data_IF_953077305137
#
_entry.id   IF_953077305137
#
_cell.length_a   1.000
_cell.length_b   1.000
_cell.length_c   1.000
_cell.angle_alpha   90.00
_cell.angle_beta   90.00
_cell.angle_gamma   90.00
#
_symmetry.space_group_name_H-M   'P 1'
#
loop_
_entity.id
_entity.type
_entity.pdbx_description
1 polymer ?
#
# COMPACT_ATOMS: atom_id res chain seq x y z
N UNK A 1 15.89 9.50 5.61
CA UNK A 1 14.84 9.40 5.04
C UNK A 1 13.34 9.43 4.69
N UNK A 2 12.68 9.99 3.77
CA UNK A 2 11.76 10.49 3.74
C UNK A 2 10.73 9.50 2.85
N UNK A 3 9.81 9.23 3.11
CA UNK A 3 8.57 8.69 2.19
C UNK A 3 7.99 9.75 1.10
N UNK A 4 7.54 9.43 -0.21
CA UNK A 4 7.10 10.61 -1.37
C UNK A 4 6.02 9.88 -1.62
N UNK A 5 5.05 10.72 -2.20
CA UNK A 5 3.77 10.23 -3.53
C UNK A 5 3.92 11.14 -3.65
N UNK A 6 3.65 10.95 -5.64
CA UNK A 6 3.30 12.09 -6.44
C UNK A 6 1.74 12.75 -6.12
N UNK A 7 1.27 13.48 -6.56
CA UNK A 7 -0.12 14.29 -6.40
C UNK A 7 -0.62 13.36 -7.23
N UNK A 8 -0.32 13.20 -8.48
CA UNK A 8 -1.19 11.96 -9.69
C UNK A 8 -1.67 10.79 -9.03
N UNK A 9 -0.63 9.77 -8.29
CA UNK A 9 -0.66 8.63 -7.70
C UNK A 9 -1.75 8.61 -6.26
N UNK A 10 -1.17 9.96 -5.02
CA UNK A 10 -1.83 10.21 -4.73
C UNK A 10 -3.62 10.36 -4.84
N UNK A 11 -4.26 11.32 -6.14
CA UNK A 11 -5.50 11.04 -6.39
C UNK A 11 -5.86 9.93 -7.11
N UNK A 12 -5.11 8.98 -7.81
CA UNK A 12 -5.56 8.11 -7.92
C UNK A 12 -5.84 7.37 -7.34
N UNK A 13 -5.08 6.87 -6.11
CA UNK A 13 -5.71 5.65 -4.51
C UNK A 13 -6.76 6.81 -4.38
N UNK A 14 -7.15 8.04 -4.10
CA UNK A 14 -8.53 8.42 -3.67
C UNK A 14 -9.46 8.56 -4.42
N UNK A 15 -9.23 8.41 -5.74
CA UNK A 15 -10.12 8.20 -6.59
C UNK A 15 -10.40 7.28 -6.95
N UNK A 16 -9.55 5.78 -6.59
CA UNK A 16 -10.22 4.60 -6.20
C UNK A 16 -11.06 4.32 -4.96
N UNK A 17 -10.46 4.78 -3.94
CA UNK A 17 -11.07 4.50 -2.79
C UNK A 17 -12.86 5.13 -2.88
N UNK A 18 -13.12 6.61 -3.93
CA UNK A 18 -14.52 7.18 -3.89
C UNK A 18 -14.68 6.66 -4.59
N UNK A 19 -14.72 5.93 -5.74
CA UNK A 19 -15.37 5.11 -6.77
C UNK A 19 -15.95 4.06 -5.99
N UNK A 20 -15.04 3.39 -4.94
CA UNK A 20 -15.24 1.75 -4.43
C UNK A 20 -16.78 2.52 -3.44
N UNK A 21 -16.57 3.30 -2.78
CA UNK A 21 -17.21 3.43 -1.59
C UNK A 21 -18.79 4.11 -2.67
N UNK A 22 -18.73 4.87 -3.12
CA UNK A 22 -20.03 5.39 -4.26
C UNK A 22 -20.89 4.06 -4.84
N UNK A 23 -20.19 3.12 -5.40
CA UNK A 23 -20.53 1.78 -6.06
C UNK A 23 -21.37 0.75 -5.05
N UNK A 24 -20.51 0.70 -4.02
CA UNK A 24 -20.52 -0.91 -3.05
C UNK A 24 -20.60 -0.56 -1.70
N UNK A 25 -20.53 0.73 -1.44
CA UNK A 25 -19.88 0.82 0.09
C UNK A 25 -18.72 0.14 0.47
N UNK A 26 -17.92 0.05 -0.32
CA UNK A 26 -17.02 -0.70 0.75
C UNK A 26 -15.53 -0.52 0.50
N UNK A 27 -14.71 -1.00 1.38
CA UNK A 27 -13.14 -0.59 1.40
C UNK A 27 -12.73 -1.50 -0.14
N UNK A 28 -11.46 -0.56 -0.59
CA UNK A 28 -10.86 -1.19 -1.43
C UNK A 28 -9.50 -1.15 -1.04
N UNK A 29 -8.58 -1.84 -2.01
CA UNK A 29 -7.38 -1.90 -1.67
C UNK A 29 -6.62 -2.62 -3.17
N UNK A 30 -5.41 -2.31 -3.27
CA UNK A 30 -4.21 -2.55 -3.85
C UNK A 30 -2.87 -2.51 -3.70
N UNK A 31 -1.71 -2.81 -4.49
CA UNK A 31 -0.45 -2.53 -4.43
C UNK A 31 0.11 -1.40 -5.24
N UNK A 32 1.57 -0.78 -4.99
CA UNK A 32 1.76 0.25 -5.26
C UNK A 32 3.61 -0.22 -5.10
N UNK A 33 4.45 0.52 -5.84
CA UNK A 33 5.75 -0.22 -6.19
C UNK A 33 5.98 1.14 -5.24
N UNK A 34 7.43 0.89 -4.51
CA UNK A 34 8.11 2.09 -3.88
C UNK A 34 9.81 1.72 -4.35
N UNK A 35 10.02 2.70 -4.89
CA UNK A 35 11.99 3.03 -5.43
C UNK A 35 12.25 3.82 -3.99
N UNK A 36 14.03 3.48 -4.17
CA UNK A 36 14.80 4.25 -3.46
C UNK A 36 15.53 5.32 -4.48
N UNK A 37 15.29 6.19 -4.11
CA UNK A 37 16.63 7.37 -5.02
C UNK A 37 18.40 7.21 -4.31
N UNK A 38 18.78 7.94 -5.07
CA UNK A 38 20.29 8.22 -5.05
C UNK A 38 20.37 8.71 -3.02
N UNK A 39 19.57 9.45 -2.54
CA UNK A 39 19.33 9.98 -1.36
C UNK A 39 18.94 9.39 -0.37
N UNK A 40 18.46 8.53 -0.69
CA UNK A 40 17.74 6.81 0.47
C UNK A 40 16.23 7.53 0.41
N UNK A 41 15.54 8.34 -0.66
CA UNK A 41 14.67 8.57 0.18
C UNK A 41 13.57 7.40 -0.73
N UNK A 42 12.31 7.42 -0.29
CA UNK A 42 11.43 6.71 -1.10
C UNK A 42 9.74 7.17 -2.00
N UNK A 43 9.98 6.59 -3.02
CA UNK A 43 8.61 7.32 -3.94
C UNK A 43 7.91 6.12 -4.07
N UNK A 44 6.30 6.25 -3.82
CA UNK A 44 5.43 5.39 -3.99
C UNK A 44 4.98 5.86 -5.43
N UNK A 45 4.91 4.77 -6.10
CA UNK A 45 4.18 4.98 -7.35
C UNK A 45 3.56 3.81 -8.18
N UNK A 46 2.82 4.20 -9.28
CA UNK A 46 1.97 2.92 -9.56
C UNK A 46 1.15 2.49 -9.31
N UNK A 47 0.41 3.20 -8.47
CA UNK A 47 -0.96 2.14 -7.88
C UNK A 47 -1.77 1.65 -8.66
N UNK A 48 -2.04 0.60 -8.04
CA UNK A 48 -2.97 -0.49 -9.12
C UNK A 48 -4.08 -1.08 -8.10
N UNK A 49 -5.19 -1.69 -9.02
CA UNK A 49 -5.87 -2.30 -8.19
C UNK A 49 -5.91 -3.86 -8.68
N UNK A 50 -5.84 -5.03 -7.59
CA UNK A 50 -5.99 -6.00 -7.91
C UNK A 50 -7.22 -6.86 -7.98
N UNK A 51 -7.42 -8.00 -8.39
CA UNK A 51 -8.86 -8.75 -8.00
C UNK A 51 -8.74 -9.07 -6.42
N UNK A 52 -9.94 -9.04 -5.95
CA UNK A 52 -10.15 -8.81 -4.31
C UNK A 52 -11.24 -9.40 -3.94
N UNK A 53 -11.55 -9.60 -2.95
CA UNK A 53 -12.67 -10.20 -2.31
C UNK A 53 -13.30 -8.74 -1.02
N UNK A 54 -14.15 -7.75 -1.71
CA UNK A 54 -14.68 -7.08 -1.09
C UNK A 54 -15.61 -7.16 -0.18
N UNK A 55 -15.54 -6.59 1.23
CA UNK A 55 -16.51 -6.53 2.42
C UNK A 55 -16.67 -4.79 2.92
N UNK A 56 -17.61 -4.62 3.77
CA UNK A 56 -17.32 -3.43 4.19
C UNK A 56 -16.56 -3.15 5.36
N UNK A 57 -15.53 -3.99 5.73
CA UNK A 57 -14.72 -3.75 6.36
C UNK A 57 -13.13 -4.77 5.97
N UNK A 58 -12.97 -4.79 4.87
CA UNK A 58 -12.27 -6.00 4.28
C UNK A 58 -11.73 -5.66 2.85
N UNK A 59 -10.61 -6.11 2.45
CA UNK A 59 -10.48 -6.19 1.19
C UNK A 59 -9.39 -7.26 1.35
N UNK A 60 -9.31 -8.49 0.79
CA UNK A 60 -8.77 -9.31 0.39
C UNK A 60 -8.14 -9.72 -1.05
N UNK A 61 -6.72 -8.98 -1.07
CA UNK A 61 -6.43 -9.43 -2.34
C UNK A 61 -6.19 -10.77 -2.65
N UNK A 62 -6.37 -11.75 -4.05
CA UNK A 62 -6.21 -12.59 -4.64
C UNK A 62 -5.03 -12.94 -4.72
N UNK A 63 -4.88 -14.19 -4.11
CA UNK A 63 -3.55 -14.97 -4.07
C UNK A 63 -2.78 -14.79 -5.07
N UNK A 64 -3.39 -15.54 -6.28
CA UNK A 64 -3.23 -15.68 -7.58
C UNK A 64 -2.14 -14.69 -8.60
N UNK A 65 -3.39 -13.71 -7.99
CA UNK A 65 -3.49 -12.24 -8.91
C UNK A 65 -2.10 -11.26 -8.59
N UNK A 66 -1.93 -11.63 -7.43
CA UNK A 66 -0.86 -10.62 -6.07
C UNK A 66 0.40 -11.40 -6.57
N UNK A 67 0.71 -12.64 -6.69
CA UNK A 67 2.06 -13.48 -6.77
C UNK A 67 2.14 -13.55 -8.60
N UNK A 68 1.32 -12.77 -9.67
CA UNK A 68 1.66 -12.13 -10.96
C UNK A 68 1.66 -10.80 -10.95
N UNK A 69 1.44 -10.23 -10.14
CA UNK A 69 1.88 -8.56 -9.53
C UNK A 69 3.69 -8.85 -9.41
N UNK A 70 3.69 -9.49 -8.28
CA UNK A 70 5.30 -9.55 -8.08
C UNK A 70 6.19 -9.69 -9.08
N UNK A 71 5.92 -10.93 -9.58
CA UNK A 71 6.95 -11.41 -10.82
C UNK A 71 6.77 -10.42 -12.25
N UNK A 72 5.85 -9.62 -11.71
CA UNK A 72 6.05 -8.80 -13.48
C UNK A 72 6.92 -7.28 -12.89
N UNK A 73 6.12 -6.90 -11.46
CA UNK A 73 7.03 -5.80 -10.69
C UNK A 73 8.41 -6.26 -10.73
N UNK A 74 8.99 -7.46 -10.49
CA UNK A 74 10.24 -7.73 -10.55
C UNK A 74 11.07 -8.04 -11.83
N UNK A 75 10.26 -8.30 -12.98
CA UNK A 75 10.85 -8.14 -13.73
C UNK A 75 11.02 -6.41 -14.10
N UNK A 76 9.94 -5.56 -14.14
CA UNK A 76 9.91 -4.06 -14.79
C UNK A 76 10.90 -3.75 -14.09
N UNK A 77 11.13 -3.65 -13.07
CA UNK A 77 12.19 -2.98 -11.56
C UNK A 77 13.64 -3.47 -11.09
N UNK A 78 13.84 -5.01 -12.13
CA UNK A 78 14.78 -5.30 -12.03
C UNK A 78 16.76 -4.82 -11.57
N UNK A 79 16.54 -3.46 -12.36
CA UNK A 79 17.95 -2.93 -12.05
C UNK A 79 17.63 -1.55 -11.03
N UNK A 80 16.43 -1.29 -10.40
CA UNK A 80 16.07 -0.53 -9.36
C UNK A 80 16.00 -0.81 -8.07
N UNK A 81 16.65 -0.22 -7.35
CA UNK A 81 16.12 -0.82 -5.83
C UNK A 81 14.59 -0.33 -5.52
N UNK A 82 13.85 -1.44 -5.42
CA UNK A 82 12.49 -1.19 -5.27
C UNK A 82 11.76 -2.21 -4.04
N UNK A 83 10.62 -1.79 -3.61
CA UNK A 83 9.92 -2.19 -2.83
C UNK A 83 9.10 -2.25 -2.67
N UNK A 84 7.35 -2.55 -2.30
CA UNK A 84 6.30 -2.67 -2.06
C UNK A 84 5.31 -2.04 -0.97
N UNK A 85 4.35 -1.56 -1.51
CA UNK A 85 3.48 -1.10 -0.85
C UNK A 85 2.11 -1.23 -0.54
N UNK A 86 1.49 -2.01 0.12
CA UNK A 86 -0.01 -2.27 0.22
C UNK A 86 -0.96 -1.32 0.33
N UNK A 87 -1.74 -0.50 0.09
CA UNK A 87 -2.40 0.53 0.57
C UNK A 87 -3.92 -0.20 -0.13
N UNK A 88 -4.75 0.97 1.00
CA UNK A 88 -6.24 0.38 1.16
C UNK A 88 -6.93 1.47 1.67
N UNK A 89 -8.20 1.64 1.26
CA UNK A 89 -9.44 2.67 2.15
C UNK A 89 -10.01 1.94 3.16
N UNK A 90 -10.48 3.50 3.85
CA UNK A 90 -10.87 2.96 5.49
C UNK A 90 -12.62 3.51 4.72
N UNK A 91 -12.92 4.11 3.76
CA UNK A 91 -14.07 4.86 3.04
C UNK A 91 -14.57 6.39 3.90
N UNK A 92 -15.57 5.79 4.76
CA UNK A 92 -15.67 7.19 5.74
C UNK A 92 -15.07 7.49 7.28
N UNK A 93 -14.46 6.30 7.72
CA UNK A 93 -14.11 5.91 9.18
C UNK A 93 -12.70 6.42 8.74
N UNK A 94 -11.67 7.30 10.29
CA UNK A 94 -10.86 7.72 10.39
C UNK A 94 -9.72 6.77 9.82
N UNK A 95 -8.59 7.61 9.57
CA UNK A 95 -7.75 6.47 9.04
C UNK A 95 -6.69 5.89 9.71
N UNK A 96 -6.43 4.44 10.63
CA UNK A 96 -5.96 3.81 11.24
C UNK A 96 -5.96 2.40 11.03
N UNK A 97 -4.78 2.15 11.95
CA UNK A 97 -4.57 0.89 11.92
C UNK A 97 -5.90 -0.41 12.84
N UNK A 98 -6.41 -0.95 11.73
CA UNK A 98 -7.22 -2.08 12.55
C UNK A 98 -6.77 -2.90 12.68
N UNK A 99 -6.94 -4.43 13.51
CA UNK A 99 -6.49 -5.39 13.81
C UNK A 99 -6.43 -6.11 12.74
N UNK A 100 -7.28 -6.45 11.57
CA UNK A 100 -7.36 -6.79 10.34
C UNK A 100 -6.36 -6.06 9.19
N UNK A 101 -6.01 -4.80 9.33
CA UNK A 101 -5.05 -4.21 8.55
C UNK A 101 -3.88 -4.29 9.09
N UNK A 102 -3.36 -4.96 10.53
CA UNK A 102 -2.11 -5.31 11.03
C UNK A 102 -2.34 -6.52 10.62
N UNK A 103 -2.63 -7.49 10.40
CA UNK A 103 -2.87 -8.90 9.80
C UNK A 103 -2.52 -9.23 8.55
N UNK A 104 -2.71 -7.84 7.88
CA UNK A 104 -2.27 -8.07 6.49
C UNK A 104 -0.88 -7.17 5.91
N UNK A 105 -0.96 -6.54 6.62
CA UNK A 105 0.53 -5.78 6.46
C UNK A 105 1.37 -6.85 6.86
N UNK A 106 0.97 -7.59 7.85
CA UNK A 106 2.20 -9.50 8.06
C UNK A 106 2.34 -10.16 7.14
N UNK A 107 0.87 -10.33 6.37
CA UNK A 107 0.98 -10.85 5.24
C UNK A 107 1.04 -10.69 3.79
N UNK A 108 1.19 -9.22 3.47
CA UNK A 108 1.48 -8.68 2.32
C UNK A 108 2.83 -8.30 2.62
N UNK A 109 3.35 -8.06 3.50
CA UNK A 109 5.12 -7.52 3.85
C UNK A 109 5.95 -8.39 3.91
N UNK A 110 5.56 -9.68 4.78
CA UNK A 110 6.78 -10.26 5.73
C UNK A 110 6.90 -11.77 4.42
N UNK A 111 7.79 -12.61 5.01
CA UNK A 111 8.60 -13.49 3.73
C UNK A 111 9.96 -12.99 3.75
N UNK A 112 10.55 -12.60 2.08
CA UNK A 112 11.60 -12.72 1.70
C UNK A 112 11.75 -11.31 2.00
N UNK A 113 10.71 -10.23 2.05
CA UNK A 113 10.84 -8.84 1.53
C UNK A 113 11.74 -8.51 2.66
N UNK A 114 13.08 -7.81 3.14
CA UNK A 114 13.54 -6.86 4.29
C UNK A 114 12.62 -6.01 4.58
N UNK A 115 11.97 -5.10 3.82
CA UNK A 115 11.49 -3.72 3.97
C UNK A 115 9.91 -3.86 3.49
N UNK A 116 8.74 -3.39 3.84
CA UNK A 116 7.47 -3.10 3.28
C UNK A 116 7.23 -2.07 3.49
N UNK A 117 5.88 -0.96 3.10
CA UNK A 117 5.11 -0.25 3.23
C UNK A 117 3.77 -0.36 3.04
N UNK A 118 3.01 0.39 3.83
CA UNK A 118 1.36 0.23 4.10
C UNK A 118 0.77 1.50 4.37
N UNK A 119 -0.33 1.86 3.60
CA UNK A 119 -1.18 2.95 3.75
C UNK A 119 -2.35 2.83 3.59
N UNK A 120 -2.78 3.70 4.60
CA UNK A 120 -4.30 3.77 4.53
C UNK A 120 -5.05 5.08 4.39
N UNK A 121 -5.80 5.36 3.95
CA UNK A 121 -6.35 6.34 3.54
C UNK A 121 -8.10 6.30 4.03
N UNK A 122 -8.56 7.62 3.80
CA UNK A 122 -9.92 7.74 3.81
C UNK A 122 -10.31 8.60 2.66
N UNK A 123 -12.09 8.56 3.09
CA UNK A 123 -12.86 9.96 1.70
C UNK A 123 -12.43 11.39 2.08
N UNK A 124 -11.86 11.83 3.48
CA UNK A 124 -11.32 13.24 3.50
C UNK A 124 -9.90 12.93 3.11
N UNK A 125 -9.07 12.33 2.55
CA UNK A 125 -8.14 12.64 2.56
C UNK A 125 -7.12 12.56 3.71
N UNK A 126 -7.46 12.19 4.65
CA UNK A 126 -6.57 11.52 5.47
C UNK A 126 -5.80 10.33 5.39
N UNK A 127 -4.86 10.08 6.06
CA UNK A 127 -4.18 8.91 6.46
C UNK A 127 -2.89 8.57 7.40
N UNK A 128 -2.40 7.38 7.19
CA UNK A 128 -1.53 6.90 7.71
C UNK A 128 -0.39 6.05 6.61
N UNK A 129 0.61 6.22 6.73
CA UNK A 129 1.63 5.72 6.26
C UNK A 129 2.72 4.88 7.45
N UNK A 130 3.02 3.49 6.95
CA UNK A 130 3.67 2.46 7.68
C UNK A 130 5.07 2.17 6.95
N UNK A 131 5.95 2.11 7.45
CA UNK A 131 7.08 1.24 7.24
C UNK A 131 7.57 0.28 8.14
N UNK A 132 8.18 -1.03 7.41
CA UNK A 132 7.99 -2.42 8.23
C UNK A 132 9.44 -2.96 8.06
N UNK A 133 10.21 -2.68 8.56
CA UNK A 133 11.31 -3.49 8.65
C UNK A 133 10.92 -5.09 9.02
N UNK A 134 11.38 -6.13 8.45
CA UNK A 134 11.25 -7.32 8.72
C UNK A 134 12.36 -7.90 9.11
N UNK A 135 14.39 -7.67 8.30
CA UNK A 135 15.10 -8.67 8.71
C UNK A 135 16.31 -7.08 8.75
N UNK A 136 17.26 -7.42 9.83
CA UNK A 136 17.58 -8.22 10.49
C UNK A 136 16.55 -8.47 11.80
N UNK A 137 15.87 -6.91 11.77
CA UNK A 137 14.89 -7.32 13.35
C UNK A 137 13.76 -6.38 12.85
N UNK A 138 12.49 -6.77 13.77
CA UNK A 138 10.93 -6.74 13.17
C UNK A 138 11.02 -5.45 13.81
N UNK A 139 11.13 -4.55 12.91
CA UNK A 139 10.56 -2.89 13.11
C UNK A 139 9.31 -2.43 12.72
N UNK A 140 8.40 -1.85 13.07
CA UNK A 140 6.99 -0.78 12.80
C UNK A 140 7.11 0.91 12.77
N UNK A 141 7.10 1.38 11.82
CA UNK A 141 7.03 2.81 12.16
C UNK A 141 6.11 3.07 11.55
N UNK A 142 5.12 4.51 12.24
CA UNK A 142 3.98 5.31 11.38
C UNK A 142 5.36 6.48 11.14
N UNK A 143 5.23 6.95 9.56
CA UNK A 143 6.19 8.10 9.29
C UNK A 143 4.50 8.90 8.25
N UNK A 144 5.68 9.95 8.07
CA UNK A 144 4.50 11.10 7.40
C UNK A 144 4.88 10.86 6.01
N UNK A 145 3.85 11.31 4.98
CA UNK A 145 4.31 10.93 3.67
C UNK A 145 4.00 12.39 3.15
N UNK A 146 4.87 12.39 1.91
CA UNK A 146 4.70 14.00 1.50
C UNK A 146 4.60 14.06 0.41
N UNK A 147 3.09 14.22 0.34
CA UNK A 147 2.48 14.25 -1.01
C UNK A 147 2.69 15.39 -2.40
#
# INVERSE_FOLDING_TARGET
MEVYIDKECWDKIINYAKAAYHTEKCEIGGMSVVTQDKDGDWLIQEPVILKQEIGGTTCDLDKEELAKYYTQMAIKYNKINFRFCWWHSHHTMSAFWSGTDLSSIDEYGEGESDLSFALVVNLKEEYKCRVSVWKPVEIHQDVELNI
#
